data_IF_296483482565
#
_entry.id   IF_296483482565
#
_cell.length_a   1.000
_cell.length_b   1.000
_cell.length_c   1.000
_cell.angle_alpha   90.00
_cell.angle_beta   90.00
_cell.angle_gamma   90.00
#
_symmetry.space_group_name_H-M   'P 1'
#
loop_
_entity.id
_entity.type
_entity.pdbx_description
1 polymer ?
#
# COMPACT_ATOMS: atom_id res chain seq x y z
N UNK A 1 12.86 -0.89 -16.69
CA UNK A 1 13.16 0.70 -16.92
C UNK A 1 12.12 1.15 -16.01
N UNK A 2 11.01 1.46 -15.76
CA UNK A 2 10.48 1.92 -14.46
C UNK A 2 10.73 2.08 -12.84
N UNK A 3 11.75 0.45 -12.85
CA UNK A 3 12.38 0.13 -11.48
C UNK A 3 13.12 1.33 -11.18
N UNK A 4 13.85 0.97 -12.37
CA UNK A 4 15.32 2.04 -12.75
C UNK A 4 14.89 3.24 -12.36
N UNK A 5 14.36 3.77 -13.25
CA UNK A 5 13.61 5.13 -13.14
C UNK A 5 13.23 5.40 -11.88
N UNK A 6 12.50 4.63 -11.31
CA UNK A 6 11.88 4.87 -9.76
C UNK A 6 13.24 5.29 -9.06
N UNK A 7 13.86 4.34 -8.49
CA UNK A 7 15.49 4.26 -8.08
C UNK A 7 15.86 5.83 -8.41
N UNK A 8 16.16 5.94 -9.43
CA UNK A 8 16.77 7.43 -9.66
C UNK A 8 16.25 8.49 -9.33
N UNK A 9 14.60 8.50 -9.30
CA UNK A 9 13.99 9.60 -8.77
C UNK A 9 14.16 9.63 -7.18
N UNK A 10 13.72 8.22 -6.92
CA UNK A 10 13.79 8.50 -5.40
C UNK A 10 14.92 8.69 -4.56
N UNK A 11 16.22 8.54 -5.07
CA UNK A 11 17.47 9.47 -4.93
C UNK A 11 17.71 10.39 -5.34
N UNK A 12 16.85 11.35 -6.19
CA UNK A 12 16.88 12.96 -6.45
C UNK A 12 16.41 14.09 -5.52
N UNK A 13 15.52 12.96 -5.39
CA UNK A 13 14.21 13.76 -4.64
C UNK A 13 14.80 13.58 -2.86
N UNK A 14 15.15 12.47 -2.15
CA UNK A 14 16.11 12.43 -1.36
C UNK A 14 17.77 13.49 -1.12
N UNK A 15 18.03 14.12 -2.40
CA UNK A 15 19.14 14.91 -2.32
C UNK A 15 19.05 16.15 -1.55
N UNK A 16 17.64 16.85 -1.40
CA UNK A 16 17.41 17.92 -1.03
C UNK A 16 17.68 17.94 0.66
N UNK A 17 18.69 18.57 0.85
CA UNK A 17 19.21 18.95 2.25
C UNK A 17 17.79 19.64 3.08
N UNK A 18 16.69 19.77 2.53
CA UNK A 18 15.43 19.72 3.34
C UNK A 18 14.75 19.18 2.95
N UNK A 19 14.80 18.21 4.42
CA UNK A 19 13.96 17.54 4.72
C UNK A 19 12.42 17.64 4.78
N UNK A 20 11.78 18.50 4.24
CA UNK A 20 10.52 19.60 3.98
C UNK A 20 9.64 19.25 3.56
N UNK A 21 8.28 19.59 3.31
CA UNK A 21 7.48 19.56 2.18
C UNK A 21 7.53 20.02 0.61
N UNK A 22 8.49 21.05 0.85
CA UNK A 22 8.60 21.49 -0.37
C UNK A 22 9.26 20.72 -1.40
N UNK A 23 10.10 19.49 -1.15
CA UNK A 23 10.61 18.47 -2.02
C UNK A 23 9.28 17.69 -2.33
N UNK A 24 7.94 17.50 -2.05
CA UNK A 24 6.68 17.43 -2.26
C UNK A 24 5.94 17.73 -3.12
N UNK A 25 6.24 18.96 -2.67
CA UNK A 25 5.06 19.91 -3.71
C UNK A 25 6.00 20.68 -4.85
N UNK A 26 7.29 20.22 -4.88
CA UNK A 26 7.83 20.72 -6.27
C UNK A 26 7.27 19.12 -7.47
N UNK A 27 7.78 17.88 -6.57
CA UNK A 27 7.87 16.64 -7.24
C UNK A 27 6.63 16.16 -7.59
N UNK A 28 6.16 15.83 -6.87
CA UNK A 28 3.80 15.54 -5.95
C UNK A 28 3.58 16.11 -5.65
N UNK A 29 3.03 17.32 -5.97
CA UNK A 29 2.41 18.54 -5.35
C UNK A 29 0.95 17.57 -4.96
N UNK A 30 0.40 17.12 -6.12
CA UNK A 30 -0.76 16.14 -5.78
C UNK A 30 -0.99 15.40 -4.41
N UNK A 31 -0.10 15.19 -3.81
CA UNK A 31 0.34 14.40 -2.90
C UNK A 31 -0.34 15.30 -1.70
N UNK A 32 -0.34 16.69 -1.51
CA UNK A 32 -0.92 17.31 -0.74
C UNK A 32 -2.43 17.75 -1.11
N UNK A 33 -3.01 17.01 -1.87
CA UNK A 33 -4.40 17.62 -1.79
C UNK A 33 -5.16 15.68 -2.38
N UNK A 34 -5.49 15.32 -1.72
CA UNK A 34 -5.88 14.28 -1.92
C UNK A 34 -7.68 13.89 -2.13
N UNK A 35 -8.28 13.43 -2.77
CA UNK A 35 -9.49 13.75 -3.49
C UNK A 35 -10.40 13.62 -2.15
N UNK A 36 -11.77 13.97 -2.02
CA UNK A 36 -12.83 13.55 -1.22
C UNK A 36 -13.86 13.10 -1.77
N UNK A 37 -14.35 11.92 -1.23
CA UNK A 37 -15.67 11.14 -1.90
C UNK A 37 -16.69 11.70 -1.57
N UNK A 38 -17.38 13.14 -1.51
CA UNK A 38 -17.86 14.20 -1.45
C UNK A 38 -18.11 14.96 -2.46
N UNK A 39 -17.05 15.14 -2.71
CA UNK A 39 -16.53 16.35 -3.91
C UNK A 39 -15.98 16.13 -5.51
N UNK A 40 -15.65 14.56 -5.69
CA UNK A 40 -15.03 13.91 -6.28
C UNK A 40 -15.04 14.50 -7.77
N UNK A 41 -14.28 14.82 -8.54
CA UNK A 41 -13.96 15.00 -9.96
C UNK A 41 -14.78 14.14 -10.63
N UNK A 42 -15.09 14.01 -11.92
CA UNK A 42 -14.93 13.02 -12.96
C UNK A 42 -13.53 12.36 -13.30
N UNK A 43 -13.89 11.23 -13.51
CA UNK A 43 -11.94 10.31 -13.41
C UNK A 43 -11.31 10.17 -11.82
N UNK A 44 -11.77 11.00 -10.95
CA UNK A 44 -10.42 11.61 -9.93
C UNK A 44 -10.13 10.40 -9.24
N UNK A 45 -11.23 9.30 -9.48
CA UNK A 45 -11.05 7.63 -9.06
C UNK A 45 -9.51 7.14 -9.84
N UNK A 46 -9.81 7.43 -11.53
CA UNK A 46 -8.38 6.85 -12.27
C UNK A 46 -7.23 7.58 -11.96
N UNK A 47 -7.51 8.88 -11.63
CA UNK A 47 -6.03 9.43 -11.13
C UNK A 47 -5.65 9.00 -9.73
N UNK A 48 -6.34 8.88 -9.12
CA UNK A 48 -6.69 8.13 -7.89
C UNK A 48 -5.58 7.01 -7.54
N UNK A 49 -5.93 6.14 -8.28
CA UNK A 49 -5.55 4.57 -8.72
C UNK A 49 -4.22 4.88 -9.75
N UNK A 50 -3.93 5.67 -10.30
CA UNK A 50 -2.45 6.26 -10.67
C UNK A 50 -1.60 6.79 -9.57
N UNK A 51 -1.79 8.09 -8.87
CA UNK A 51 -1.29 8.19 -7.81
C UNK A 51 -0.71 7.41 -6.69
N UNK A 52 -1.66 6.25 -6.70
CA UNK A 52 -0.85 5.49 -5.75
C UNK A 52 -0.07 4.37 -6.42
N UNK A 53 -0.04 3.95 -7.95
CA UNK A 53 1.14 3.45 -8.57
C UNK A 53 2.01 4.20 -8.73
N UNK A 54 1.90 5.81 -8.45
CA UNK A 54 3.28 6.42 -8.69
C UNK A 54 3.81 6.36 -7.41
N UNK A 55 3.33 6.09 -6.52
CA UNK A 55 3.68 6.24 -4.86
C UNK A 55 4.52 4.39 -4.68
N UNK A 56 3.42 3.93 -5.10
CA UNK A 56 4.02 2.49 -5.01
C UNK A 56 5.48 2.12 -5.95
N UNK A 57 5.86 2.63 -7.14
CA UNK A 57 7.39 2.65 -7.75
C UNK A 57 7.61 3.56 -7.04
N UNK A 58 8.02 4.77 -6.42
CA UNK A 58 8.74 5.50 -5.87
C UNK A 58 8.88 4.94 -4.30
N UNK A 59 8.52 4.50 -3.59
CA UNK A 59 8.80 3.90 -2.06
C UNK A 59 9.40 2.99 -2.82
N UNK A 60 9.37 1.69 -3.31
CA UNK A 60 9.96 0.61 -3.94
C UNK A 60 11.55 1.04 -4.55
N UNK A 61 11.70 2.26 -5.33
CA UNK A 61 12.93 2.40 -5.54
C UNK A 61 13.53 3.45 -4.16
N UNK A 62 12.86 3.94 -3.57
CA UNK A 62 13.50 4.54 -1.98
C UNK A 62 14.18 2.76 -1.43
N UNK A 63 13.25 2.13 -1.17
CA UNK A 63 13.61 0.71 -0.34
C UNK A 63 14.82 0.03 -1.04
N UNK A 64 14.99 0.26 -2.41
CA UNK A 64 16.20 -0.69 -3.04
C UNK A 64 17.53 0.55 -3.13
N UNK A 65 17.17 1.46 -2.14
CA UNK A 65 18.86 1.63 -2.25
C UNK A 65 19.76 1.26 -0.96
N UNK A 66 20.74 1.59 -1.06
CA UNK A 66 21.77 0.76 -0.45
C UNK A 66 21.99 1.77 0.90
N UNK A 67 21.37 3.49 0.81
CA UNK A 67 21.84 4.33 1.91
C UNK A 67 20.08 4.79 2.32
N UNK A 68 19.79 4.98 3.20
CA UNK A 68 18.62 5.99 3.63
C UNK A 68 18.28 7.44 2.64
N UNK A 69 17.10 6.41 2.02
CA UNK A 69 16.51 7.24 0.85
C UNK A 69 15.07 7.76 1.10
N UNK A 70 14.73 9.30 1.63
CA UNK A 70 13.05 9.50 2.16
C UNK A 70 12.81 10.28 0.87
N UNK A 71 12.28 10.15 -0.10
CA UNK A 71 11.62 11.05 -0.77
C UNK A 71 10.19 11.44 -0.64
N UNK A 72 9.69 10.48 0.32
CA UNK A 72 8.14 11.15 0.86
C UNK A 72 8.26 10.92 2.35
N UNK A 73 8.21 12.83 2.98
CA UNK A 73 8.13 12.34 4.54
C UNK A 73 7.53 11.61 4.93
N UNK A 74 7.46 11.03 5.98
CA UNK A 74 6.75 9.91 6.92
C UNK A 74 5.37 10.51 7.45
N UNK A 75 5.70 11.98 7.59
CA UNK A 75 4.40 12.57 8.02
C UNK A 75 3.05 12.92 7.12
N UNK A 76 3.73 12.78 5.60
CA UNK A 76 2.61 12.24 4.71
C UNK A 76 1.65 11.74 4.83
N UNK A 77 1.61 10.80 5.74
CA UNK A 77 1.04 9.26 6.15
C UNK A 77 -0.48 9.48 6.23
N UNK A 78 -1.22 10.76 6.39
CA UNK A 78 -2.26 11.17 6.54
C UNK A 78 -2.72 11.02 5.12
N UNK A 79 -1.74 11.72 4.51
CA UNK A 79 -2.61 11.80 2.88
C UNK A 79 -2.49 10.56 2.01
N UNK A 80 -1.40 10.20 2.61
CA UNK A 80 -1.82 8.77 1.71
C UNK A 80 -2.56 7.61 2.20
N UNK A 81 -2.69 7.64 3.09
CA UNK A 81 -4.39 7.16 4.14
C UNK A 81 -5.11 7.57 3.00
N UNK A 82 -5.31 8.72 3.03
CA UNK A 82 -6.83 9.71 2.34
C UNK A 82 -6.62 8.85 0.55
N UNK A 83 -5.55 8.82 0.17
CA UNK A 83 -5.58 8.11 -1.05
C UNK A 83 -6.26 7.16 -1.21
N UNK A 84 -5.63 6.23 -0.20
CA UNK A 84 -6.41 4.79 0.05
C UNK A 84 -7.55 4.38 0.15
N UNK A 85 -8.02 5.40 0.80
CA UNK A 85 -9.63 5.22 1.95
C UNK A 85 -10.06 6.11 0.44
N UNK A 86 -9.75 6.85 -0.13
CA UNK A 86 -10.98 7.59 -1.70
C UNK A 86 -10.72 6.09 -2.52
N UNK A 87 -9.87 5.59 -3.01
CA UNK A 87 -9.69 4.09 -3.63
C UNK A 87 -10.66 3.15 -3.50
N UNK A 88 -10.34 2.78 -1.89
CA UNK A 88 -11.35 1.82 -0.88
C UNK A 88 -12.76 2.12 -1.06
N UNK A 89 -13.05 3.46 -0.83
CA UNK A 89 -14.43 3.86 -0.72
C UNK A 89 -15.13 3.63 -2.02
N UNK A 90 -14.34 4.10 -3.16
CA UNK A 90 -14.99 4.17 -4.69
C UNK A 90 -15.36 2.59 -5.31
N UNK A 91 -14.54 1.59 -4.91
CA UNK A 91 -14.13 0.38 -5.50
C UNK A 91 -15.08 -0.67 -5.82
N UNK A 92 -16.53 -0.45 -4.99
CA UNK A 92 -17.14 -1.21 -5.20
C UNK A 92 -18.26 -1.14 -6.36
N UNK A 93 -18.24 0.74 -6.94
CA UNK A 93 -18.74 1.09 -7.86
C UNK A 93 -18.15 1.58 -9.14
N UNK A 94 -16.71 1.28 -8.93
CA UNK A 94 -15.38 2.11 -10.02
C UNK A 94 -15.32 0.83 -10.40
N UNK A 95 -14.97 -0.50 -10.12
CA UNK A 95 -14.40 -1.45 -10.01
C UNK A 95 -14.79 -2.59 -11.81
N UNK A 96 -15.80 -2.46 -12.38
CA UNK A 96 -16.56 -2.60 -13.35
C UNK A 96 -15.70 -1.74 -14.61
N UNK A 97 -15.74 -0.50 -14.60
CA UNK A 97 -15.79 0.15 -15.68
C UNK A 97 -14.70 0.14 -16.57
N UNK A 98 -13.20 -0.60 -15.55
CA UNK A 98 -11.95 -0.90 -16.93
C UNK A 98 -11.09 -2.03 -15.84
N UNK A 99 -10.26 -2.61 -16.83
CA UNK A 99 -9.37 -3.69 -16.39
C UNK A 99 -8.52 -2.42 -15.30
N UNK A 100 -8.36 -1.54 -15.68
CA UNK A 100 -7.29 -0.96 -14.64
C UNK A 100 -8.06 -0.32 -12.98
N UNK A 101 -9.60 0.09 -13.15
CA UNK A 101 -9.97 -0.32 -11.81
C UNK A 101 -10.37 -1.30 -11.17
N UNK A 102 -10.66 -2.08 -11.89
CA UNK A 102 -10.59 -3.71 -11.20
C UNK A 102 -8.95 -4.08 -10.70
N UNK A 103 -7.90 -3.32 -11.15
CA UNK A 103 -6.73 -3.65 -10.10
C UNK A 103 -6.49 -2.62 -9.23
N UNK A 104 -7.49 -1.97 -8.81
CA UNK A 104 -7.16 -0.72 -7.82
C UNK A 104 -7.24 -1.37 -6.33
N UNK A 105 -7.72 -2.48 -5.77
CA UNK A 105 -8.08 -2.93 -4.36
C UNK A 105 -6.00 -3.55 -4.70
N UNK A 106 -5.97 -4.25 -5.65
CA UNK A 106 -4.09 -4.66 -5.48
C UNK A 106 -3.13 -3.63 -5.21
N UNK A 107 -3.52 -2.45 -6.25
CA UNK A 107 -2.55 -0.92 -5.80
C UNK A 107 -2.69 -0.43 -4.67
N UNK A 108 -3.57 -0.79 -4.33
CA UNK A 108 -3.91 -0.29 -2.66
C UNK A 108 -3.62 -0.91 -1.61
N UNK A 109 -3.64 -2.09 -1.70
CA UNK A 109 -2.73 -3.22 -0.57
C UNK A 109 -1.42 -2.98 -0.62
N UNK A 110 -0.97 -2.88 -1.88
CA UNK A 110 0.63 -3.00 -2.51
C UNK A 110 1.16 -1.91 -1.54
N UNK A 111 0.85 -0.77 -1.65
CA UNK A 111 0.58 0.68 -1.21
C UNK A 111 0.80 0.38 0.16
N UNK A 112 -0.30 0.08 0.46
CA UNK A 112 -0.39 0.21 1.92
C UNK A 112 0.53 -0.62 2.77
N UNK A 113 1.67 -1.89 2.19
CA UNK A 113 2.53 -2.88 2.59
C UNK A 113 3.93 -2.36 2.36
N UNK A 114 3.77 -1.29 1.40
CA UNK A 114 5.20 -0.74 0.99
C UNK A 114 5.31 0.79 1.67
N UNK A 115 4.32 1.39 2.30
CA UNK A 115 4.26 2.02 3.34
C UNK A 115 4.46 2.00 4.16
N UNK A 116 3.71 0.83 4.88
CA UNK A 116 4.16 0.43 6.66
C UNK A 116 6.10 0.10 6.95
N UNK A 117 6.52 -0.73 5.11
CA UNK A 117 7.82 -0.85 6.12
C UNK A 117 8.50 0.30 5.16
N UNK A 118 8.42 0.96 4.38
CA UNK A 118 9.15 2.04 4.16
C UNK A 118 9.53 2.81 5.29
N UNK A 119 8.20 3.14 6.07
CA UNK A 119 8.68 3.78 7.69
C UNK A 119 9.27 3.14 8.44
N UNK A 120 8.98 2.04 8.50
CA UNK A 120 10.14 0.57 9.74
C UNK A 120 11.40 1.25 8.97
N UNK A 121 11.82 1.30 7.62
CA UNK A 121 13.19 1.56 7.61
C UNK A 121 13.35 2.68 7.74
N UNK A 122 12.63 3.85 7.49
CA UNK A 122 13.32 5.35 7.98
C UNK A 122 13.22 5.05 9.35
N UNK A 123 12.54 4.56 10.50
CA UNK A 123 13.21 4.31 12.17
C UNK A 123 13.92 3.97 12.14
N UNK A 124 14.30 2.62 11.32
CA UNK A 124 15.69 2.32 11.39
C UNK A 124 16.99 3.07 11.06
N UNK A 125 16.61 3.67 10.25
CA UNK A 125 17.96 4.72 9.45
C UNK A 125 18.25 6.21 10.65
N UNK A 126 16.85 6.53 11.13
CA UNK A 126 17.36 7.64 12.20
C UNK A 126 16.21 7.07 13.85
N UNK A 127 17.30 7.12 14.77
CA UNK A 127 15.98 7.05 16.17
C UNK A 127 15.77 7.97 16.63
N UNK A 128 15.72 9.08 16.26
CA UNK A 128 15.04 10.34 16.22
C UNK A 128 13.76 10.19 15.49
N UNK A 129 13.41 9.65 14.75
CA UNK A 129 12.34 9.18 13.84
C UNK A 129 11.75 8.00 14.13
N UNK A 130 12.19 7.01 14.80
CA UNK A 130 11.18 5.93 15.17
C UNK A 130 9.96 6.01 15.88
N UNK A 131 9.95 6.89 16.96
CA UNK A 131 8.56 6.83 17.74
C UNK A 131 7.42 7.31 16.64
N UNK A 132 7.80 8.61 15.99
CA UNK A 132 7.15 8.96 14.61
C UNK A 132 6.87 8.50 13.73
N UNK A 133 7.91 7.73 13.08
CA UNK A 133 7.65 6.46 12.16
C UNK A 133 6.33 5.52 12.77
N UNK A 134 6.56 4.72 13.61
CA UNK A 134 5.28 3.96 14.55
C UNK A 134 4.19 4.46 14.93
N UNK A 135 4.29 5.72 15.11
CA UNK A 135 2.92 6.67 15.19
C UNK A 135 2.29 6.64 13.71
N UNK A 136 2.66 7.48 12.95
CA UNK A 136 2.37 7.67 11.59
C UNK A 136 1.89 6.17 10.83
N UNK A 137 2.07 4.86 11.27
CA UNK A 137 1.79 3.91 10.33
C UNK A 137 0.81 3.64 11.36
N UNK A 138 0.33 3.90 12.36
CA UNK A 138 -0.71 3.44 13.62
C UNK A 138 -1.81 3.97 12.91
N UNK A 139 -1.90 5.20 12.75
CA UNK A 139 -2.73 6.22 11.89
C UNK A 139 -3.21 6.30 10.82
N UNK A 140 -2.09 6.05 10.24
CA UNK A 140 -2.77 5.28 8.63
C UNK A 140 -3.36 4.30 8.50
N UNK A 141 -2.84 3.24 8.61
CA UNK A 141 -3.75 1.98 9.57
C UNK A 141 -5.31 2.00 10.18
N UNK A 142 -5.42 3.14 11.29
CA UNK A 142 -6.39 3.28 11.49
C UNK A 142 -7.69 4.39 10.64
N UNK A 143 -6.98 4.56 10.08
CA UNK A 143 -8.16 5.49 8.79
C UNK A 143 -8.07 4.94 7.77
N UNK A 144 -7.72 3.67 7.43
CA UNK A 144 -7.74 2.44 6.09
C UNK A 144 -8.66 1.59 6.63
N UNK A 145 -8.81 0.89 7.97
CA UNK A 145 -8.95 -0.02 8.71
C UNK A 145 -10.89 0.57 8.21
N UNK A 146 -11.25 1.42 8.26
CA UNK A 146 -12.73 0.98 8.45
C UNK A 146 -13.12 1.15 6.87
N UNK A 147 -12.67 1.64 6.11
CA UNK A 147 -12.35 1.46 4.72
C UNK A 147 -13.10 0.25 4.40
N UNK A 148 -11.65 -0.68 4.39
CA UNK A 148 -11.55 -2.17 4.31
C UNK A 148 -12.85 -2.92 5.04
N UNK A 149 -13.66 -2.75 6.15
CA UNK A 149 -14.91 -3.04 7.08
C UNK A 149 -16.03 -2.65 6.06
N UNK A 150 -16.10 -1.60 5.55
CA UNK A 150 -17.17 -0.91 4.67
C UNK A 150 -17.14 -2.20 3.12
N UNK A 151 -15.85 -1.88 2.93
CA UNK A 151 -16.04 -2.80 1.41
C UNK A 151 -16.48 -4.34 1.15
N UNK A 152 -15.94 -4.94 2.87
CA UNK A 152 -16.59 -6.17 2.98
C UNK A 152 -17.77 -6.33 3.72
N UNK A 153 -18.50 -5.43 4.19
CA UNK A 153 -20.05 -5.41 4.28
C UNK A 153 -20.55 -5.46 2.93
N UNK A 154 -19.90 -5.19 2.22
CA UNK A 154 -20.87 -5.00 0.30
C UNK A 154 -21.05 -5.75 -0.20
N UNK A 155 -20.49 -6.66 -0.38
CA UNK A 155 -21.49 -8.45 -1.10
C UNK A 155 -20.48 -9.23 -0.97
N UNK A 156 -20.70 -10.91 -0.73
CA UNK A 156 -19.71 -11.87 -0.58
C UNK A 156 -18.41 -11.95 -1.57
N UNK A 157 -18.69 -11.69 -2.58
CA UNK A 157 -17.56 -11.22 -4.11
C UNK A 157 -16.64 -10.33 -3.32
N UNK A 158 -17.02 -9.30 -3.19
CA UNK A 158 -16.11 -8.30 -2.98
C UNK A 158 -15.64 -8.28 -1.43
N UNK A 159 -16.08 -9.18 -0.14
CA UNK A 159 -15.79 -9.74 1.17
C UNK A 159 -14.22 -10.61 0.70
N UNK A 160 -14.78 -11.54 -0.24
CA UNK A 160 -14.04 -12.42 -0.40
C UNK A 160 -12.47 -12.04 -1.19
N UNK A 161 -12.88 -11.07 -2.48
CA UNK A 161 -11.47 -10.25 -3.00
C UNK A 161 -10.70 -9.38 -1.63
N UNK A 162 -11.62 -8.49 -0.69
CA UNK A 162 -10.44 -8.02 -0.12
C UNK A 162 -10.06 -8.84 0.82
N UNK A 163 -10.77 -9.99 1.78
CA UNK A 163 -9.70 -10.78 2.77
C UNK A 163 -8.27 -11.03 1.40
N UNK A 164 -8.98 -11.72 0.48
CA UNK A 164 -7.87 -12.50 -0.40
C UNK A 164 -6.12 -10.86 -0.31
N UNK A 165 -6.76 -9.74 -0.55
CA UNK A 165 -5.62 -9.32 -0.44
C UNK A 165 -5.14 -8.33 0.68
N UNK A 166 -6.06 -8.42 1.84
CA UNK A 166 -5.84 -8.06 3.34
C UNK A 166 -4.95 -8.98 3.90
N UNK A 167 -4.86 -11.03 3.49
CA UNK A 167 -4.33 -11.66 3.96
C UNK A 167 -2.79 -11.48 3.74
N UNK A 168 -2.86 -11.55 2.30
CA UNK A 168 -1.65 -11.27 1.29
C UNK A 168 -0.81 -9.76 2.19
N UNK A 169 -1.19 -8.95 2.55
CA UNK A 169 -0.60 -7.95 3.49
C UNK A 169 0.01 -8.46 4.76
N UNK A 170 -0.81 -9.17 5.35
CA UNK A 170 -0.68 -9.32 6.60
C UNK A 170 0.70 -10.22 6.84
N UNK A 171 0.82 -11.38 5.18
CA UNK A 171 2.28 -12.80 5.04
C UNK A 171 3.08 -11.23 4.80
N UNK A 172 2.34 -10.51 4.09
CA UNK A 172 4.09 -9.35 3.75
C UNK A 172 4.63 -9.07 4.84
N UNK A 173 4.13 -8.33 5.61
CA UNK A 173 4.21 -7.32 7.23
C UNK A 173 5.11 -8.66 7.56
N UNK A 174 4.41 -9.85 7.85
CA UNK A 174 5.33 -10.63 8.51
C UNK A 174 6.77 -11.47 8.11
N UNK A 175 6.45 -11.58 6.26
CA UNK A 175 7.46 -11.85 5.54
C UNK A 175 8.74 -10.76 6.29
N UNK A 176 8.15 -9.63 5.91
CA UNK A 176 9.43 -8.58 6.74
C UNK A 176 9.60 -8.52 7.87
N UNK A 177 9.36 -9.03 8.93
CA UNK A 177 9.69 -9.03 10.60
C UNK A 177 8.71 -7.57 10.86
N UNK A 178 7.79 -7.12 10.20
CA UNK A 178 7.75 -5.72 10.55
C UNK A 178 7.38 -5.96 12.12
N UNK A 179 7.88 -4.61 12.64
CA UNK A 179 7.68 -4.43 13.79
C UNK A 179 6.74 -3.79 14.38
N UNK A 180 5.73 -2.91 13.72
CA UNK A 180 3.90 -2.65 14.01
C UNK A 180 3.11 -3.72 14.01
N UNK A 181 3.77 -5.05 13.45
CA UNK A 181 2.57 -6.44 13.60
C UNK A 181 1.83 -6.80 14.31
N UNK A 182 2.03 -6.89 15.62
CA UNK A 182 1.57 -6.91 16.90
C UNK A 182 0.55 -6.14 16.95
N UNK A 183 0.44 -4.71 16.85
CA UNK A 183 -0.48 -3.91 17.41
C UNK A 183 -1.44 -3.60 16.06
N UNK A 184 -0.95 -3.79 14.83
CA UNK A 184 -1.83 -4.04 13.35
C UNK A 184 -3.04 -5.22 13.81
N UNK A 185 -2.65 -6.39 14.05
CA UNK A 185 -3.35 -7.40 14.57
C UNK A 185 -4.28 -7.34 15.85
N UNK A 186 -4.04 -6.82 16.54
CA UNK A 186 -5.14 -6.02 17.65
C UNK A 186 -6.24 -5.26 16.88
N UNK A 187 -6.06 -4.34 15.85
CA UNK A 187 -6.32 -3.23 15.55
C UNK A 187 -7.15 -3.97 14.31
N UNK A 188 -6.97 -5.16 13.72
CA UNK A 188 -7.17 -6.03 12.34
C UNK A 188 -8.25 -6.52 12.62
N UNK A 189 -8.34 -7.01 14.58
CA UNK A 189 -9.56 -8.37 15.20
C UNK A 189 -11.11 -7.92 13.97
N UNK A 190 -11.20 -6.72 13.98
CA UNK A 190 -12.73 -6.63 13.26
C UNK A 190 -12.80 -7.21 12.07
N UNK A 191 -11.89 -7.19 11.30
CA UNK A 191 -11.20 -7.43 9.76
C UNK A 191 -11.34 -8.98 9.82
N UNK A 192 -10.51 -9.56 10.52
CA UNK A 192 -10.58 -11.12 10.67
C UNK A 192 -11.68 -11.67 10.93
N UNK A 193 -12.67 -10.79 12.13
CA UNK A 193 -13.47 -11.35 12.72
C UNK A 193 -15.28 -11.48 11.81
N UNK A 194 -15.35 -10.04 10.68
CA UNK A 194 -16.49 -9.91 10.15
C UNK A 194 -16.90 -10.84 9.09
N UNK A 195 -16.29 -12.23 8.86
CA UNK A 195 -16.62 -13.02 8.02
C UNK A 195 -16.08 -14.65 8.39
N UNK A 196 -15.99 -14.75 9.91
CA UNK A 196 -15.85 -16.05 10.83
C UNK A 196 -16.64 -17.18 10.42
N UNK A 197 -17.86 -17.09 9.93
CA UNK A 197 -18.85 -17.89 10.34
C UNK A 197 -18.66 -18.76 8.56
N UNK A 198 -17.66 -17.87 7.49
CA UNK A 198 -17.44 -18.44 6.48
C UNK A 198 -16.25 -17.99 5.66
N UNK A 199 -15.23 -17.86 6.37
CA UNK A 199 -13.62 -17.61 6.16
C UNK A 199 -13.58 -18.97 5.36
N UNK A 200 -13.19 -19.49 4.27
CA UNK A 200 -12.67 -20.26 3.22
C UNK A 200 -11.57 -20.92 3.96
N UNK A 201 -11.58 -22.29 4.29
CA UNK A 201 -10.37 -23.32 5.10
C UNK A 201 -9.04 -22.77 4.89
N UNK A 202 -9.05 -22.40 3.45
CA UNK A 202 -7.38 -21.67 3.32
C UNK A 202 -6.71 -20.92 3.49
N UNK A 203 -7.84 -19.97 3.54
CA UNK A 203 -7.64 -18.37 4.52
C UNK A 203 -7.68 -18.37 6.71
N UNK A 204 -8.03 -19.52 6.56
CA UNK A 204 -8.31 -20.02 8.31
C UNK A 204 -7.19 -20.82 7.99
N UNK A 205 -6.54 -21.58 7.73
CA UNK A 205 -4.95 -22.29 7.63
C UNK A 205 -4.42 -21.06 7.41
N UNK A 206 -3.87 -19.91 6.74
CA UNK A 206 -3.27 -18.70 6.55
C UNK A 206 -3.33 -17.69 8.03
N UNK A 207 -4.31 -17.72 8.18
CA UNK A 207 -4.30 -16.54 10.01
C UNK A 207 -3.85 -17.74 10.86
N UNK A 208 -3.70 -19.03 11.09
CA UNK A 208 -3.60 -20.29 11.76
C UNK A 208 -2.33 -20.07 12.21
N UNK A 209 -1.61 -20.00 10.57
CA UNK A 209 -0.16 -20.46 10.56
C UNK A 209 0.40 -18.42 10.83
N UNK A 210 -0.35 -17.64 10.80
CA UNK A 210 0.59 -16.32 11.29
C UNK A 210 0.66 -16.86 12.37
N UNK A 211 -0.44 -17.55 13.61
CA UNK A 211 -0.54 -17.05 15.07
C UNK A 211 0.15 -18.02 15.68
N UNK A 212 0.74 -19.48 15.26
CA UNK A 212 1.33 -20.65 15.33
C UNK A 212 2.86 -20.82 15.09
N UNK A 213 3.42 -19.38 14.20
CA UNK A 213 4.62 -20.20 13.47
C UNK A 213 5.40 -19.49 14.49
N UNK A 214 7.07 -20.51 14.81
CA UNK A 214 8.34 -19.48 15.60
C UNK A 214 8.47 -19.26 13.90
N UNK A 215 9.03 -17.81 14.02
CA UNK A 215 9.80 -16.56 13.28
C UNK A 215 9.64 -17.40 11.82
N UNK A 216 9.11 -18.22 10.72
CA UNK A 216 9.60 -18.63 9.61
C UNK A 216 10.35 -17.67 9.12
N UNK A 217 11.39 -17.97 8.95
CA UNK A 217 13.04 -17.45 8.46
C UNK A 217 12.51 -15.86 7.50
N UNK A 218 13.06 -14.67 8.17
CA UNK A 218 12.65 -13.65 7.88
C UNK A 218 13.51 -13.45 6.41
N UNK A 219 12.23 -13.41 5.68
CA UNK A 219 13.10 -12.84 4.40
C UNK A 219 13.61 -11.89 3.78
N UNK A 220 15.00 -11.65 3.42
CA UNK A 220 15.48 -10.57 3.47
C UNK A 220 14.98 -9.89 2.64
N UNK A 221 14.56 -8.36 2.95
CA UNK A 221 14.02 -7.14 2.43
C UNK A 221 14.16 -7.28 0.72
N UNK A 222 15.42 -6.80 0.16
CA UNK A 222 15.85 -7.23 -1.05
C UNK A 222 15.27 -8.18 -1.67
N UNK A 223 14.85 -9.57 -1.24
CA UNK A 223 14.23 -10.63 -1.97
C UNK A 223 12.66 -10.44 -1.76
N UNK A 224 12.17 -9.79 -0.75
CA UNK A 224 10.79 -9.33 -0.57
C UNK A 224 10.59 -7.91 -1.68
N UNK A 225 11.48 -7.13 -2.14
CA UNK A 225 11.37 -5.72 -2.78
C UNK A 225 11.33 -6.72 -4.30
N UNK A 226 11.83 -7.60 -4.91
CA UNK A 226 12.09 -8.33 -5.39
C UNK A 226 10.75 -9.11 -6.39
N UNK A 227 10.49 -9.43 -5.31
CA UNK A 227 8.73 -9.89 -5.68
C UNK A 227 7.72 -9.27 -5.63
N UNK A 228 7.74 -7.95 -4.78
CA UNK A 228 6.99 -7.27 -5.09
C UNK A 228 7.31 -6.23 -6.31
N UNK A 229 8.16 -5.86 -6.80
CA UNK A 229 8.51 -5.27 -7.85
C UNK A 229 7.68 -6.26 -9.19
N UNK A 230 8.18 -7.56 -9.14
CA UNK A 230 7.63 -8.36 -10.23
C UNK A 230 6.01 -8.63 -10.42
N UNK A 231 5.37 -8.68 -8.81
CA UNK A 231 3.93 -8.26 -8.66
C UNK A 231 3.33 -7.27 -9.63
N UNK A 232 3.76 -6.31 -9.16
CA UNK A 232 3.33 -5.10 -9.70
C UNK A 232 3.60 -4.68 -11.07
N UNK A 233 4.84 -5.07 -11.39
CA UNK A 233 5.30 -4.92 -13.25
C UNK A 233 4.07 -6.13 -14.14
N UNK A 234 3.83 -7.38 -13.53
CA UNK A 234 2.74 -8.16 -14.25
C UNK A 234 1.58 -8.01 -14.20
N UNK A 235 1.09 -6.77 -12.90
CA UNK A 235 -0.50 -6.56 -12.81
C UNK A 235 -0.17 -4.99 -13.98
N UNK A 236 0.48 -4.35 -14.13
CA UNK A 236 0.27 -3.43 -14.51
C UNK A 236 0.62 -3.57 -16.38
N UNK A 237 1.55 -4.81 -16.74
CA UNK A 237 1.48 -4.98 -18.16
C UNK A 237 -0.09 -5.78 -18.45
N UNK A 238 -0.61 -6.30 -17.57
CA UNK A 238 -1.89 -7.15 -17.66
C UNK A 238 -2.79 -5.79 -18.06
N UNK A 239 -2.59 -4.58 -17.45
CA UNK A 239 -3.81 -3.69 -17.63
C UNK A 239 -3.54 -2.77 -18.35
N UNK A 240 -2.22 -2.78 -18.84
CA UNK A 240 -1.73 -2.07 -20.40
C UNK A 240 -1.96 -2.93 -21.29
N UNK A 241 -2.32 -4.09 -21.50
CA UNK A 241 -2.66 -4.74 -22.55
C UNK A 241 -3.93 -4.96 -23.03
N UNK A 242 -4.55 -4.12 -21.72
CA UNK A 242 -6.03 -4.54 -21.78
C UNK A 242 -6.65 -3.11 -22.34
N UNK A 243 -6.04 -2.32 -22.62
CA UNK A 243 -5.86 -0.48 -22.80
C UNK A 243 -6.59 -0.78 -24.43
N UNK A 244 -7.33 -0.08 -25.06
CA UNK A 244 -7.50 -0.51 -26.46
C UNK A 244 -6.60 0.55 -27.27
N UNK A 245 -5.56 1.32 -26.84
CA UNK A 245 -4.50 2.05 -27.55
C UNK A 245 -3.60 1.35 -27.99
N UNK A 246 -3.36 -0.18 -27.70
CA UNK A 246 -2.41 -1.40 -27.94
C UNK A 246 -3.01 -2.06 -29.24
N UNK A 247 -4.33 -1.78 -29.63
CA UNK A 247 -4.49 -2.58 -30.95
C UNK A 247 -3.79 -2.17 -32.13
N UNK A 248 -2.62 -1.79 -32.43
CA UNK A 248 -2.38 -2.01 -33.71
C UNK A 248 -1.08 -2.86 -34.42
#
# INVERSE_FOLDING_TARGET
MKASLAHVVALEMSRSSVRDSRTVLRYIPWLMSPPSVTQAAPGAFAESVTNVRILSWLLLGALHATQPCLPVPIECSQQIADYIHFVLAGFADQSKQSVVHMSALFHAFHLCQLWTVYCEQAAISAEDLAQKAFANVLDFWARVTPAILQLLSHSKVLADMVNLHFLNTMQALQQCNSAVLCQLSAMWQPILTAYHAQIPSQLRIKLDSCENQPSLQSQPLPQWLKRVRYKISQIELQTSAASPFYNV
#
